data_IF_226070986563
#
_entry.id   IF_226070986563
#
_cell.length_a   1.000
_cell.length_b   1.000
_cell.length_c   1.000
_cell.angle_alpha   90.00
_cell.angle_beta   90.00
_cell.angle_gamma   90.00
#
_symmetry.space_group_name_H-M   'P 1'
#
loop_
_entity.id
_entity.type
_entity.pdbx_description
1 polymer ?
#
# COMPACT_ATOMS: atom_id res chain seq x y z
N UNK A 1 1.79 -15.86 -20.78
CA UNK A 1 2.00 -14.01 -20.10
C UNK A 1 0.26 -13.79 -20.25
N UNK A 2 -0.50 -14.40 -19.33
CA UNK A 2 -1.70 -14.24 -18.83
C UNK A 2 -1.69 -12.46 -18.31
N UNK A 3 -2.82 -11.68 -18.92
CA UNK A 3 -3.02 -10.54 -18.40
C UNK A 3 -3.91 -10.88 -17.18
N UNK A 4 -4.10 -10.70 -16.04
CA UNK A 4 -4.66 -10.74 -15.37
C UNK A 4 -6.14 -9.83 -15.24
N UNK A 5 -7.68 -10.61 -16.05
CA UNK A 5 -8.85 -9.85 -15.95
C UNK A 5 -9.80 -9.32 -15.14
N UNK A 6 -9.52 -8.03 -14.69
CA UNK A 6 -10.08 -7.43 -13.65
C UNK A 6 -11.44 -7.29 -13.47
N UNK A 7 -12.17 -8.47 -12.85
CA UNK A 7 -13.29 -8.55 -12.64
C UNK A 7 -13.96 -7.34 -11.91
N UNK A 8 -14.65 -6.27 -12.78
CA UNK A 8 -15.68 -5.29 -12.32
C UNK A 8 -16.78 -5.59 -12.36
N UNK A 9 -16.75 -4.87 -10.46
CA UNK A 9 -18.22 -4.81 -10.76
C UNK A 9 -18.44 -4.69 -8.80
N UNK A 10 -17.64 -3.71 -7.77
CA UNK A 10 -18.05 -3.08 -7.00
C UNK A 10 -17.71 -2.08 -6.74
N UNK A 11 -16.72 -1.29 -7.63
CA UNK A 11 -15.73 -0.48 -7.17
C UNK A 11 -16.25 1.10 -7.97
N UNK A 12 -17.34 1.82 -7.29
CA UNK A 12 -16.98 3.31 -7.39
C UNK A 12 -16.90 4.10 -5.65
N UNK A 13 -17.02 3.65 -4.91
CA UNK A 13 -16.98 4.09 -3.53
C UNK A 13 -15.69 3.92 -2.84
N UNK A 14 -15.12 2.80 -2.73
CA UNK A 14 -14.15 2.15 -2.01
C UNK A 14 -12.38 2.66 -2.31
N UNK A 15 -12.57 3.56 -3.32
CA UNK A 15 -11.15 4.12 -3.33
C UNK A 15 -10.47 5.51 -3.05
N UNK A 16 -12.21 6.08 -2.63
CA UNK A 16 -11.75 7.34 -1.71
C UNK A 16 -11.84 7.39 -0.29
N UNK A 17 -12.19 6.02 0.55
CA UNK A 17 -12.16 5.55 1.63
C UNK A 17 -10.94 5.20 2.13
N UNK A 18 -10.34 4.49 1.32
CA UNK A 18 -9.33 3.80 1.21
C UNK A 18 -8.28 5.04 1.71
N UNK A 19 -8.02 5.52 0.57
CA UNK A 19 -7.03 6.80 0.61
C UNK A 19 -7.07 8.04 2.03
N UNK A 20 -8.30 8.27 2.45
CA UNK A 20 -8.52 8.68 3.61
C UNK A 20 -7.74 7.96 4.83
N UNK A 21 -8.36 6.88 5.02
CA UNK A 21 -8.33 6.06 6.17
C UNK A 21 -6.54 5.47 6.35
N UNK A 22 -5.55 5.38 5.09
CA UNK A 22 -4.84 5.28 5.11
C UNK A 22 -3.76 6.64 4.68
N UNK A 23 -4.27 7.34 4.80
CA UNK A 23 -3.73 9.08 4.62
C UNK A 23 -2.60 8.76 3.69
N UNK A 24 -2.81 8.05 2.43
CA UNK A 24 -1.96 7.52 1.36
C UNK A 24 -1.61 9.64 0.43
N UNK A 25 -3.09 10.55 0.51
CA UNK A 25 -2.45 11.72 0.25
C UNK A 25 -1.39 12.65 0.96
N UNK A 26 -1.39 12.59 2.37
CA UNK A 26 -0.48 13.21 3.27
C UNK A 26 1.00 12.21 2.75
N UNK A 27 0.97 11.29 2.64
CA UNK A 27 1.82 10.28 2.56
C UNK A 27 2.84 10.98 1.79
N UNK A 28 2.18 11.13 0.41
CA UNK A 28 2.84 11.72 -0.94
C UNK A 28 3.23 13.21 -1.12
N UNK A 29 2.39 14.06 -0.03
CA UNK A 29 2.77 15.34 0.00
C UNK A 29 4.07 15.23 0.82
N UNK A 30 4.28 14.54 1.55
CA UNK A 30 5.30 14.14 2.49
C UNK A 30 7.12 14.06 1.90
N UNK A 31 6.67 13.58 1.02
CA UNK A 31 7.56 13.18 -0.30
C UNK A 31 8.48 14.42 -1.11
N UNK A 32 8.72 15.53 -0.43
CA UNK A 32 9.26 16.81 -1.15
C UNK A 32 10.61 16.69 -1.92
N UNK A 33 11.31 15.64 -0.97
CA UNK A 33 12.43 15.36 -1.75
C UNK A 33 12.71 14.45 -3.25
N UNK A 34 11.31 14.01 -3.73
CA UNK A 34 11.26 12.59 -4.55
C UNK A 34 10.64 13.03 -6.12
N UNK A 35 11.30 12.23 -6.87
CA UNK A 35 10.66 12.67 -8.14
C UNK A 35 9.17 12.58 -8.42
N UNK A 36 8.38 12.97 -9.62
CA UNK A 36 7.14 12.36 -9.85
C UNK A 36 6.79 10.76 -9.91
N UNK A 37 7.72 10.44 -10.69
CA UNK A 37 7.94 9.15 -10.50
C UNK A 37 7.68 8.04 -9.63
N UNK A 38 9.07 8.78 -8.54
CA UNK A 38 8.99 7.82 -7.43
C UNK A 38 7.26 7.78 -6.46
N UNK A 39 7.14 9.49 -6.55
CA UNK A 39 5.96 9.38 -5.97
C UNK A 39 4.54 8.49 -6.55
N UNK A 40 4.37 8.79 -7.40
CA UNK A 40 3.27 7.70 -8.16
C UNK A 40 3.28 6.82 -8.23
N UNK A 41 5.07 6.07 -7.94
CA UNK A 41 5.04 4.84 -7.79
C UNK A 41 4.47 3.70 -6.39
N UNK A 42 5.07 4.89 -5.65
CA UNK A 42 4.96 4.90 -4.19
C UNK A 42 3.48 4.93 -3.68
N UNK A 43 2.49 6.25 -4.40
CA UNK A 43 1.35 5.85 -4.25
C UNK A 43 0.66 4.67 -4.72
N UNK A 44 0.91 4.29 -6.16
CA UNK A 44 0.26 3.27 -6.67
C UNK A 44 0.53 1.92 -5.39
N UNK A 45 1.71 1.78 -5.13
CA UNK A 45 2.25 0.53 -4.24
C UNK A 45 1.84 0.55 -2.91
N UNK A 46 1.14 2.00 -2.41
CA UNK A 46 0.70 1.71 -0.89
C UNK A 46 -1.19 1.61 -1.25
N UNK A 47 -1.82 1.94 -2.54
CA UNK A 47 -2.92 1.64 -2.73
C UNK A 47 -3.40 0.24 -2.71
N UNK A 48 -2.57 -0.04 -3.76
CA UNK A 48 -2.51 -2.02 -4.01
C UNK A 48 -2.51 -2.97 -2.43
N UNK A 49 -1.42 -2.23 -1.18
CA UNK A 49 -1.43 -2.47 0.17
C UNK A 49 -3.04 -2.65 0.53
N UNK A 50 -3.17 -1.13 0.95
CA UNK A 50 -4.64 -1.41 1.17
C UNK A 50 -5.57 -1.93 0.88
N UNK A 51 -5.53 -1.70 -0.24
CA UNK A 51 -6.59 -2.46 -1.00
C UNK A 51 -6.77 -3.80 -0.77
N UNK A 52 -5.45 -4.54 -0.71
CA UNK A 52 -5.64 -6.10 -0.65
C UNK A 52 -5.92 -5.84 0.81
N UNK A 53 -5.23 -5.18 2.00
CA UNK A 53 -5.26 -5.34 3.49
C UNK A 53 -6.88 -4.93 3.68
N UNK A 54 -7.44 -4.66 2.75
CA UNK A 54 -9.37 -4.25 3.28
C UNK A 54 -10.11 -5.53 3.11
N UNK A 55 -9.31 -6.09 1.99
CA UNK A 55 -10.10 -7.92 1.96
C UNK A 55 -10.04 -8.40 3.16
N UNK A 56 -9.15 -8.19 4.12
CA UNK A 56 -8.94 -8.78 5.36
C UNK A 56 -9.72 -8.09 7.06
N UNK A 57 -10.32 -7.22 6.42
CA UNK A 57 -10.94 -6.20 7.48
C UNK A 57 -9.91 -4.97 7.95
N UNK A 58 -8.95 -4.88 7.38
CA UNK A 58 -7.87 -3.97 7.53
C UNK A 58 -8.05 -2.46 7.20
N UNK A 59 -9.18 -1.62 7.69
CA UNK A 59 -8.99 -0.49 7.23
C UNK A 59 -8.35 0.99 7.44
N UNK A 60 -6.87 0.40 7.77
CA UNK A 60 -6.44 1.80 7.85
C UNK A 60 -4.55 0.70 8.75
N UNK A 61 -3.73 1.94 8.49
CA UNK A 61 -2.43 1.25 9.21
C UNK A 61 -2.03 1.41 10.20
N UNK A 62 -2.84 1.40 11.94
CA UNK A 62 -2.97 1.03 12.80
C UNK A 62 -2.62 -0.40 13.63
N UNK A 63 -3.60 -1.09 12.84
CA UNK A 63 -3.57 -2.73 12.99
C UNK A 63 -2.48 -3.80 12.19
N UNK A 64 -2.12 -2.90 11.20
CA UNK A 64 -0.81 -3.25 10.27
C UNK A 64 0.49 -3.86 11.30
N UNK A 65 0.51 -5.14 11.38
CA UNK A 65 2.16 -5.98 12.04
C UNK A 65 2.92 -6.45 11.04
N UNK A 66 3.58 -7.00 11.57
CA UNK A 66 5.06 -7.65 10.12
C UNK A 66 4.47 -8.85 10.05
N UNK A 67 3.55 -9.01 10.21
CA UNK A 67 2.40 -10.43 9.85
C UNK A 67 1.63 -10.04 8.60
N UNK A 68 1.30 -8.97 8.65
CA UNK A 68 0.54 -8.51 7.39
C UNK A 68 1.11 -7.94 6.43
N UNK A 69 2.52 -7.32 7.02
CA UNK A 69 3.33 -6.99 5.40
C UNK A 69 3.83 -8.48 5.13
N UNK A 70 3.96 -9.70 5.85
CA UNK A 70 5.04 -10.45 5.15
C UNK A 70 3.66 -11.32 4.50
N UNK A 71 2.41 -11.40 4.57
CA UNK A 71 1.47 -12.31 3.99
C UNK A 71 1.34 -11.57 2.77
N UNK A 72 0.89 -9.64 2.46
CA UNK A 72 1.25 -9.33 1.22
C UNK A 72 2.23 -9.70 0.66
N UNK A 73 3.44 -9.59 0.72
CA UNK A 73 4.67 -10.09 0.00
C UNK A 73 4.69 -11.79 -0.79
N UNK A 74 3.75 -12.07 0.11
CA UNK A 74 3.68 -13.57 -0.19
C UNK A 74 2.59 -13.48 -1.39
N UNK A 75 1.55 -12.83 -1.06
CA UNK A 75 0.62 -12.79 -2.10
C UNK A 75 1.16 -12.50 -3.09
N UNK A 76 1.87 -11.08 -3.34
CA UNK A 76 1.87 -10.83 -5.04
C UNK A 76 3.30 -11.67 -5.49
N UNK A 77 4.01 -12.30 -4.57
CA UNK A 77 4.41 -13.81 -5.21
C UNK A 77 3.61 -14.55 -5.79
N UNK A 78 2.73 -15.01 -4.71
CA UNK A 78 1.42 -15.83 -5.94
C UNK A 78 1.07 -15.58 -6.65
N UNK A 79 0.81 -14.27 -7.08
CA UNK A 79 0.23 -13.82 -8.29
C UNK A 79 1.07 -13.28 -9.09
N UNK A 80 2.33 -14.07 -9.23
CA UNK A 80 3.57 -14.10 -10.14
C UNK A 80 4.19 -12.56 -10.72
N UNK A 81 3.65 -11.47 -9.27
CA UNK A 81 4.61 -10.44 -9.64
C UNK A 81 6.11 -10.79 -10.32
N UNK A 82 6.96 -9.72 -10.69
CA UNK A 82 8.21 -9.94 -11.19
C UNK A 82 8.58 -9.72 -9.63
N UNK A 83 9.73 -10.37 -9.21
CA UNK A 83 10.81 -9.88 -8.56
C UNK A 83 11.12 -8.32 -7.97
N UNK A 84 11.60 -7.46 -9.07
CA UNK A 84 11.57 -5.85 -9.38
C UNK A 84 10.20 -5.36 -8.63
N UNK A 85 9.13 -5.94 -9.31
CA UNK A 85 7.60 -5.00 -8.25
C UNK A 85 7.64 -5.32 -7.21
N UNK A 86 7.97 -6.25 -6.73
CA UNK A 86 7.55 -7.01 -5.22
C UNK A 86 8.87 -6.15 -4.33
N UNK A 87 10.10 -6.28 -4.84
CA UNK A 87 10.75 -4.98 -4.02
C UNK A 87 10.56 -4.08 -4.04
N UNK A 88 9.95 -3.32 -5.07
CA UNK A 88 9.27 -1.94 -5.01
C UNK A 88 7.92 -1.36 -3.82
N UNK A 89 7.27 -2.61 -3.83
CA UNK A 89 6.30 -2.36 -2.93
C UNK A 89 6.58 -2.81 -1.44
N UNK A 90 7.64 -3.41 -1.29
CA UNK A 90 8.65 -3.54 0.30
C UNK A 90 8.97 -2.49 0.29
N UNK A 91 9.71 -1.48 -0.83
CA UNK A 91 10.31 -0.45 -0.39
C UNK A 91 9.52 0.93 0.06
N UNK A 92 8.17 0.53 -0.94
CA UNK A 92 7.12 1.79 -0.70
C UNK A 92 6.45 1.66 0.84
N UNK A 93 6.26 0.73 1.41
CA UNK A 93 5.72 0.10 2.57
C UNK A 93 6.89 0.59 3.61
N UNK A 94 7.90 0.42 3.84
CA UNK A 94 8.81 0.69 4.37
C UNK A 94 8.91 2.05 4.35
N UNK A 95 8.93 2.64 3.60
CA UNK A 95 8.48 4.53 3.76
C UNK A 95 7.41 5.03 4.06
N UNK A 96 6.40 4.43 3.64
CA UNK A 96 4.68 4.58 4.46
C UNK A 96 5.12 4.70 5.96
N UNK A 97 5.56 3.49 6.30
CA UNK A 97 5.38 2.98 7.91
C UNK A 97 5.98 3.47 8.58
N UNK A 98 7.12 4.14 8.07
CA UNK A 98 8.39 4.98 8.92
C UNK A 98 7.50 6.26 8.55
N UNK A 99 7.26 6.42 7.74
CA UNK A 99 6.12 8.22 8.02
C UNK A 99 5.04 7.88 8.77
N UNK A 100 4.36 6.79 8.68
CA UNK A 100 3.10 6.95 9.89
C UNK A 100 3.77 6.70 10.82
N UNK A 101 4.49 6.25 11.76
CA UNK A 101 4.82 5.81 13.15
C UNK A 101 5.89 7.61 12.85
N UNK A 102 6.35 8.43 12.58
CA UNK A 102 6.71 9.80 12.68
C UNK A 102 5.23 10.91 13.01
N UNK A 103 4.50 10.30 12.09
CA UNK A 103 3.03 11.17 12.03
C UNK A 103 2.27 10.74 13.48
N UNK A 104 2.78 9.89 13.94
CA UNK A 104 1.60 8.90 15.45
C UNK A 104 0.83 8.52 14.92
N UNK A 105 0.62 8.19 13.67
CA UNK A 105 -0.67 7.40 12.91
C UNK A 105 -0.44 5.77 13.39
N UNK A 106 0.20 5.15 14.28
CA UNK A 106 0.92 4.03 14.25
C UNK A 106 1.97 4.02 15.64
N UNK A 107 1.45 3.02 16.44
CA UNK A 107 1.82 3.16 17.48
C UNK A 107 3.58 2.37 17.53
N UNK A 108 4.69 2.99 17.98
CA UNK A 108 5.99 2.53 18.30
C UNK A 108 5.38 1.28 19.39
N UNK A 109 6.13 -0.19 18.50
CA UNK A 109 6.43 -0.76 19.73
C UNK A 109 7.47 -0.68 20.29
#
# INVERSE_FOLDING_TARGET
MVRAEVNPTLSTHFGTVTTVAWHIDEFVESLTASSVNTVAAYRRDITDFAEWAGRMDIEGPEPVDRLVLRRYLAYLTTRGFAKRSIARHASGLRRYFGWARRRGLIKAD
#
